data_IF_786256369233
#
_entry.id   IF_786256369233
#
_cell.length_a   1.000
_cell.length_b   1.000
_cell.length_c   1.000
_cell.angle_alpha   90.00
_cell.angle_beta   90.00
_cell.angle_gamma   90.00
#
_symmetry.space_group_name_H-M   'P 1'
#
loop_
_entity.id
_entity.type
_entity.pdbx_description
1 polymer ?
#
# COMPACT_ATOMS: atom_id res chain seq x y z
N UNK A 1 -5.84 -4.25 -20.97
CA UNK A 1 -5.59 -3.02 -19.53
C UNK A 1 -7.37 -2.59 -18.95
N UNK A 2 -7.24 -3.28 -18.08
CA UNK A 2 -9.07 -3.11 -17.46
C UNK A 2 -8.88 -2.04 -16.37
N UNK A 3 -10.38 -1.68 -15.92
CA UNK A 3 -10.57 -0.85 -15.39
C UNK A 3 -11.05 -1.70 -13.87
N UNK A 4 -10.65 -1.78 -12.40
CA UNK A 4 -10.20 -2.18 -11.59
C UNK A 4 -11.23 -1.79 -10.46
N UNK A 5 -12.29 -1.88 -9.57
CA UNK A 5 -12.56 -1.61 -8.27
C UNK A 5 -12.22 -2.40 -7.22
N UNK A 6 -10.76 -1.39 -6.32
CA UNK A 6 -10.55 -2.42 -5.38
C UNK A 6 -11.27 -1.63 -4.15
N UNK A 7 -11.77 -2.74 -3.10
CA UNK A 7 -12.80 -1.92 -2.31
C UNK A 7 -11.61 -2.28 -1.04
N UNK A 8 -11.68 -1.55 -0.30
CA UNK A 8 -10.72 -1.92 1.36
C UNK A 8 -11.92 -1.80 2.63
N UNK A 9 -12.07 -3.08 2.89
CA UNK A 9 -12.86 -3.37 4.14
C UNK A 9 -13.28 -2.76 4.96
N UNK A 10 -14.17 -1.91 5.34
CA UNK A 10 -14.21 -1.01 6.74
C UNK A 10 -13.55 0.22 6.65
N UNK A 11 -13.53 0.88 7.34
CA UNK A 11 -12.75 1.96 7.92
C UNK A 11 -11.74 1.98 8.85
N UNK A 12 -11.56 3.18 9.24
CA UNK A 12 -10.45 3.46 10.15
C UNK A 12 -11.17 3.84 11.78
N UNK A 13 -12.56 4.11 11.58
CA UNK A 13 -13.18 4.60 12.70
C UNK A 13 -14.22 3.38 12.53
N UNK A 14 -14.28 2.13 12.14
CA UNK A 14 -15.41 0.94 12.32
C UNK A 14 -14.62 -0.39 13.53
N UNK A 15 -13.61 0.48 14.41
CA UNK A 15 -13.31 -0.49 15.64
C UNK A 15 -12.95 0.61 16.45
N UNK A 16 -12.76 0.86 18.06
CA UNK A 16 -14.05 -0.13 18.45
C UNK A 16 -15.55 0.04 17.99
N UNK A 17 -15.92 1.43 17.82
CA UNK A 17 -17.15 1.56 17.31
C UNK A 17 -18.40 0.75 17.05
N UNK A 18 -17.77 0.00 15.67
CA UNK A 18 -18.64 -0.93 15.19
C UNK A 18 -18.15 -2.14 15.20
N UNK A 19 -17.34 -3.07 16.12
CA UNK A 19 -16.57 -4.15 16.59
C UNK A 19 -15.90 -4.62 15.34
N UNK A 20 -15.67 -3.74 13.98
CA UNK A 20 -14.86 -4.77 12.69
C UNK A 20 -13.37 -4.93 13.47
N UNK A 21 -12.92 -5.71 13.98
CA UNK A 21 -11.50 -5.92 14.62
C UNK A 21 -11.98 -6.56 15.94
N UNK A 22 -10.86 -6.99 16.71
CA UNK A 22 -10.08 -8.12 17.68
C UNK A 22 -9.77 -7.10 18.89
N UNK A 23 -10.43 -7.86 20.45
CA UNK A 23 -9.24 -7.03 21.35
C UNK A 23 -8.14 -8.76 21.88
N UNK A 24 -7.14 -8.76 21.97
CA UNK A 24 -6.70 -9.76 22.48
C UNK A 24 -5.07 -9.44 23.22
N UNK A 25 -4.90 -9.56 24.15
CA UNK A 25 -3.96 -9.40 25.66
C UNK A 25 -3.89 -8.08 25.64
N UNK A 26 -5.17 -7.22 26.10
CA UNK A 26 -5.77 -6.10 26.23
C UNK A 26 -5.52 -5.00 24.94
N UNK A 27 -4.99 -5.34 23.67
CA UNK A 27 -4.58 -4.92 22.77
C UNK A 27 -5.63 -4.62 21.68
N UNK A 28 -6.49 -3.75 21.25
CA UNK A 28 -7.42 -3.35 19.94
C UNK A 28 -6.71 -3.85 18.39
N UNK A 29 -7.35 -4.26 17.60
CA UNK A 29 -6.79 -4.48 16.46
C UNK A 29 -7.86 -4.23 15.50
N UNK A 30 -7.62 -3.26 14.81
CA UNK A 30 -8.82 -2.85 13.30
C UNK A 30 -8.37 -4.22 12.52
N UNK A 31 -9.28 -4.32 11.54
CA UNK A 31 -9.82 -5.01 10.66
C UNK A 31 -8.82 -4.32 9.58
N UNK A 32 -8.99 -3.23 9.81
CA UNK A 32 -8.90 -2.26 8.08
C UNK A 32 -7.56 -2.27 8.29
N UNK A 33 -6.11 -2.00 9.12
CA UNK A 33 -5.18 -1.74 8.85
C UNK A 33 -4.76 -2.60 8.40
N UNK A 34 -5.57 -4.42 8.49
CA UNK A 34 -4.84 -5.40 7.44
C UNK A 34 -5.68 -4.81 6.15
N UNK A 35 -6.61 -4.71 5.67
CA UNK A 35 -7.40 -4.47 4.09
C UNK A 35 -6.74 -3.58 3.53
N UNK A 36 -6.21 -2.63 4.69
CA UNK A 36 -5.80 -1.52 3.42
C UNK A 36 -4.26 -1.64 2.98
N UNK A 37 -3.39 -2.91 4.27
CA UNK A 37 -2.25 -2.77 3.93
C UNK A 37 -2.12 -3.58 2.49
N UNK A 38 -3.05 -4.56 2.33
CA UNK A 38 -3.01 -5.41 1.34
C UNK A 38 -3.31 -4.70 0.11
N UNK A 39 -4.66 -3.91 -0.01
CA UNK A 39 -4.88 -3.07 -1.02
C UNK A 39 -3.77 -1.90 -1.41
N UNK A 40 -2.91 -0.96 -0.42
CA UNK A 40 -2.10 -0.57 -0.92
C UNK A 40 -1.25 -1.24 -1.87
N UNK A 41 -0.91 -2.75 -1.65
CA UNK A 41 0.28 -3.14 -2.12
C UNK A 41 -0.21 -4.06 -3.70
N UNK A 42 -1.52 -4.35 -3.75
CA UNK A 42 -2.19 -4.85 -4.49
C UNK A 42 -2.44 -3.85 -5.88
N UNK A 43 -2.45 -2.59 -5.44
CA UNK A 43 -3.11 -1.53 -6.08
C UNK A 43 -1.61 -1.06 -6.70
N UNK A 44 -0.31 -1.11 -6.29
CA UNK A 44 0.52 -0.87 -7.13
C UNK A 44 1.42 -1.56 -7.62
N UNK A 45 0.85 -3.09 -7.45
CA UNK A 45 0.67 -4.22 -8.58
C UNK A 45 0.27 -4.24 -10.22
N UNK A 46 -1.00 -3.90 -9.45
CA UNK A 46 -2.23 -3.81 -10.51
C UNK A 46 -1.78 -2.25 -11.75
N UNK A 47 -1.36 -1.20 -10.55
CA UNK A 47 -0.91 0.03 -11.67
C UNK A 47 0.34 -0.20 -12.46
N UNK A 48 1.14 -0.68 -11.65
CA UNK A 48 2.29 -1.11 -12.52
C UNK A 48 2.25 -2.34 -14.02
N UNK A 49 0.96 -2.98 -13.69
CA UNK A 49 0.78 -3.81 -14.74
C UNK A 49 -0.26 -3.08 -16.07
N UNK A 50 -0.23 -1.67 -15.40
CA UNK A 50 -1.18 -0.63 -16.94
C UNK A 50 -2.78 -1.07 -16.32
N UNK A 51 -3.34 -1.25 -15.30
CA UNK A 51 -4.29 -1.34 -15.34
C UNK A 51 -5.42 0.05 -14.29
N UNK A 52 -6.26 0.21 -14.82
CA UNK A 52 -6.85 1.41 -13.83
C UNK A 52 -7.79 1.14 -12.62
N UNK A 53 -7.03 1.73 -11.60
CA UNK A 53 -7.27 1.58 -9.66
C UNK A 53 -8.90 2.50 -9.95
N UNK A 54 -10.14 2.29 -9.66
CA UNK A 54 -11.32 2.88 -8.82
C UNK A 54 -11.31 2.13 -7.38
N UNK A 55 -10.78 2.76 -6.32
CA UNK A 55 -10.94 2.75 -5.20
C UNK A 55 -11.83 3.42 -4.69
N UNK A 56 -12.95 2.34 -3.82
CA UNK A 56 -14.17 2.37 -2.94
C UNK A 56 -14.11 3.39 -1.94
N UNK A 57 -13.49 3.49 -1.15
CA UNK A 57 -12.83 5.08 -0.49
C UNK A 57 -11.04 5.35 -0.63
N UNK A 58 -10.45 6.11 0.06
CA UNK A 58 -9.36 6.37 0.22
C UNK A 58 -8.41 5.80 0.90
N UNK A 59 -7.65 5.17 1.18
CA UNK A 59 -6.79 4.61 2.14
C UNK A 59 -6.77 5.53 3.36
N UNK A 60 -6.77 4.89 4.51
CA UNK A 60 -6.63 6.11 6.06
C UNK A 60 -7.71 6.62 6.29
N UNK A 61 -8.79 6.58 5.73
CA UNK A 61 -9.97 7.18 5.47
C UNK A 61 -11.43 6.46 6.77
N UNK A 62 -12.41 7.05 7.12
CA UNK A 62 -13.54 7.13 7.96
C UNK A 62 -14.12 6.14 6.73
N UNK A 63 -15.19 4.83 7.15
CA UNK A 63 -16.01 4.17 6.38
C UNK A 63 -16.85 5.09 5.63
N UNK A 64 -16.85 4.25 4.30
CA UNK A 64 -18.00 5.13 3.08
C UNK A 64 -18.81 4.14 2.86
N UNK A 65 -20.09 4.62 3.22
CA UNK A 65 -21.41 3.55 2.99
C UNK A 65 -21.02 2.42 1.75
N UNK A 66 -21.55 1.50 1.97
CA UNK A 66 -21.21 0.37 1.13
C UNK A 66 -21.94 0.36 -0.53
N UNK A 67 -23.53 1.53 -0.40
CA UNK A 67 -23.92 1.87 -1.35
C UNK A 67 -22.93 2.66 -2.20
N UNK A 68 -22.56 3.72 -1.56
CA UNK A 68 -21.80 4.61 -2.14
C UNK A 68 -20.36 4.07 -2.94
N UNK A 69 -19.70 2.93 -2.66
CA UNK A 69 -18.24 2.70 -2.87
C UNK A 69 -19.21 1.43 -4.57
N UNK A 70 -20.33 0.93 -4.08
CA UNK A 70 -20.87 0.25 -5.21
C UNK A 70 -21.85 1.07 -6.52
N UNK A 71 -22.02 1.98 -5.66
CA UNK A 71 -22.58 3.03 -6.67
C UNK A 71 -21.03 3.53 -7.69
N UNK A 72 -20.17 3.84 -7.23
CA UNK A 72 -18.89 4.23 -7.52
C UNK A 72 -18.32 3.47 -8.34
N UNK A 73 -18.63 2.14 -8.14
CA UNK A 73 -17.72 1.29 -9.68
C UNK A 73 -18.80 1.01 -10.32
N UNK A 74 -20.22 0.91 -10.36
CA UNK A 74 -21.19 0.84 -11.14
C UNK A 74 -21.00 1.83 -12.35
N UNK A 75 -20.89 3.53 -11.57
CA UNK A 75 -20.72 4.78 -12.43
C UNK A 75 -19.68 4.41 -13.36
N UNK A 76 -18.60 3.86 -12.83
CA UNK A 76 -16.93 4.15 -13.65
C UNK A 76 -16.98 2.87 -14.68
N UNK A 77 -18.04 2.19 -14.51
CA UNK A 77 -17.98 1.04 -15.68
C UNK A 77 -16.81 0.06 -15.46
N UNK A 78 -16.58 -0.65 -14.01
CA UNK A 78 -14.94 -1.15 -13.97
C UNK A 78 -15.65 -2.53 -14.16
N UNK A 79 -14.75 -3.28 -14.88
CA UNK A 79 -14.68 -4.32 -15.34
C UNK A 79 -14.70 -5.67 -14.01
N UNK A 80 -13.95 -5.61 -12.72
CA UNK A 80 -14.16 -6.53 -12.03
C UNK A 80 -14.09 -5.60 -10.77
N UNK A 81 -14.82 -6.02 -9.47
CA UNK A 81 -14.19 -5.71 -7.93
C UNK A 81 -14.01 -6.57 -7.29
N UNK A 82 -12.77 -6.21 -6.64
CA UNK A 82 -12.36 -6.49 -5.40
C UNK A 82 -12.76 -6.41 -3.89
N UNK A 83 -12.78 -7.06 -3.10
CA UNK A 83 -13.13 -6.68 -1.85
C UNK A 83 -11.80 -7.16 -0.68
N UNK A 84 -11.45 -6.43 -0.17
CA UNK A 84 -10.63 -7.23 0.97
C UNK A 84 -10.59 -7.38 2.37
N UNK A 85 -11.15 -8.65 3.37
CA UNK A 85 -11.30 -8.15 4.41
C UNK A 85 -10.78 -9.41 5.19
N UNK A 86 -11.12 -9.51 6.51
CA UNK A 86 -10.20 -10.62 7.24
C UNK A 86 -11.44 -10.71 8.56
N UNK A 87 -11.91 -12.22 8.15
CA UNK A 87 -12.86 -12.95 9.17
C UNK A 87 -12.46 -13.32 10.43
N UNK A 88 -13.98 -13.37 11.77
CA UNK A 88 -13.57 -13.55 12.97
C UNK A 88 -14.51 -14.62 13.23
N UNK A 89 -14.17 -15.54 13.58
CA UNK A 89 -15.12 -16.92 14.78
C UNK A 89 -14.64 -16.25 15.77
N UNK A 90 -15.58 -17.39 16.66
CA UNK A 90 -15.52 -17.70 18.26
C UNK A 90 -14.84 -19.26 18.46
N UNK A 91 -14.61 -19.67 17.32
CA UNK A 91 -14.03 -20.88 17.61
C UNK A 91 -11.91 -20.15 17.02
N UNK A 92 -10.86 -20.46 18.33
CA UNK A 92 -9.78 -19.90 17.75
C UNK A 92 -8.91 -20.58 16.92
N UNK A 93 -9.42 -22.08 16.90
CA UNK A 93 -9.08 -23.31 15.39
C UNK A 93 -9.38 -22.93 14.28
N UNK A 94 -10.44 -21.80 14.19
CA UNK A 94 -10.88 -21.69 12.77
C UNK A 94 -9.51 -20.96 11.93
N UNK A 95 -9.53 -21.08 11.01
CA UNK A 95 -8.39 -20.51 9.53
C UNK A 95 -8.79 -21.29 8.63
N UNK A 96 -8.19 -20.69 7.73
CA UNK A 96 -8.45 -21.17 6.05
C UNK A 96 -9.10 -19.40 5.27
N UNK A 97 -8.70 -19.38 4.06
CA UNK A 97 -9.27 -18.14 3.29
C UNK A 97 -9.86 -18.53 2.15
N UNK A 98 -11.50 -17.57 2.12
CA UNK A 98 -12.12 -17.96 1.24
C UNK A 98 -12.60 -16.85 0.67
N UNK A 99 -13.53 -16.71 -0.71
CA UNK A 99 -13.85 -15.67 -1.52
C UNK A 99 -14.97 -15.86 -2.13
N UNK A 100 -16.10 -14.87 -1.51
CA UNK A 100 -17.15 -14.70 -1.93
C UNK A 100 -17.68 -14.37 -2.98
N UNK A 101 -18.48 -15.10 -4.18
CA UNK A 101 -18.74 -14.63 -5.27
C UNK A 101 -20.12 -14.36 -5.37
N UNK A 102 -21.34 -13.21 -5.87
CA UNK A 102 -22.78 -13.57 -5.94
C UNK A 102 -22.74 -14.94 -6.63
N UNK A 103 -24.01 -15.71 -6.33
CA UNK A 103 -24.11 -17.10 -6.28
C UNK A 103 -24.94 -17.48 -8.09
N UNK A 104 -24.99 -16.20 -8.30
CA UNK A 104 -25.36 -16.43 -9.87
C UNK A 104 -24.35 -15.79 -11.18
N UNK A 105 -23.25 -15.57 -10.24
CA UNK A 105 -22.46 -14.95 -10.83
C UNK A 105 -21.18 -16.26 -11.44
N UNK A 106 -20.95 -16.69 -12.61
CA UNK A 106 -19.78 -17.22 -12.66
C UNK A 106 -18.82 -16.54 -12.91
N UNK A 107 -18.92 -16.00 -13.37
CA UNK A 107 -17.35 -14.97 -13.57
C UNK A 107 -16.73 -14.52 -12.69
N UNK A 108 -17.58 -14.19 -11.48
CA UNK A 108 -17.44 -13.61 -10.16
C UNK A 108 -16.47 -14.69 -9.84
N UNK A 109 -17.41 -16.13 -9.68
CA UNK A 109 -17.15 -17.84 -9.05
C UNK A 109 -15.49 -17.78 -9.37
N UNK A 110 -15.45 -18.11 -11.39
CA UNK A 110 -13.91 -17.88 -11.56
C UNK A 110 -13.24 -17.25 -10.89
N UNK A 111 -13.25 -15.46 -10.76
CA UNK A 111 -12.10 -14.94 -10.04
C UNK A 111 -12.15 -15.17 -8.47
N UNK A 112 -12.96 -15.31 -7.71
CA UNK A 112 -12.80 -16.36 -6.39
C UNK A 112 -12.05 -17.22 -6.57
N UNK A 113 -12.44 -18.43 -7.41
CA UNK A 113 -11.04 -19.36 -7.68
C UNK A 113 -9.67 -19.41 -8.05
N UNK A 114 -9.31 -18.17 -8.56
CA UNK A 114 -8.16 -18.44 -9.12
C UNK A 114 -7.42 -17.13 -8.37
N UNK A 115 -8.30 -16.53 -7.39
CA UNK A 115 -7.26 -15.79 -6.64
C UNK A 115 -7.14 -17.36 -5.16
N UNK A 116 -8.13 -17.64 -4.85
CA UNK A 116 -7.81 -18.51 -3.98
C UNK A 116 -6.79 -19.85 -4.53
N UNK A 117 -6.46 -20.23 -6.02
CA UNK A 117 -5.53 -21.35 -6.10
C UNK A 117 -4.21 -20.42 -6.02
N UNK A 118 -4.11 -19.42 -6.22
CA UNK A 118 -2.65 -18.75 -6.00
C UNK A 118 -2.34 -18.35 -4.42
N UNK A 119 -3.19 -18.37 -3.53
CA UNK A 119 -3.27 -17.99 -2.16
C UNK A 119 -2.94 -19.41 -1.69
N UNK A 120 -3.52 -20.87 -2.36
CA UNK A 120 -3.05 -22.17 -1.78
C UNK A 120 -1.56 -22.29 -2.64
N UNK A 121 -0.97 -21.41 -3.51
CA UNK A 121 0.09 -21.89 -4.04
C UNK A 121 0.94 -20.91 -3.27
N UNK A 122 0.93 -20.06 -2.24
CA UNK A 122 1.96 -19.68 -1.25
C UNK A 122 1.85 -20.60 0.01
N UNK A 123 1.09 -21.81 0.32
CA UNK A 123 1.54 -22.71 1.19
C UNK A 123 0.20 -22.18 2.20
N UNK A 124 -1.02 -21.66 1.95
CA UNK A 124 -2.13 -20.70 2.93
C UNK A 124 -3.35 -21.62 2.40
N UNK A 125 -3.73 -22.23 3.63
CA UNK A 125 -5.18 -22.97 3.56
C UNK A 125 -6.20 -22.29 3.06
N UNK A 126 -7.25 -23.05 2.55
CA UNK A 126 -8.46 -22.34 2.10
C UNK A 126 -9.49 -23.17 3.12
N UNK A 127 -10.91 -22.52 3.26
CA UNK A 127 -11.69 -23.38 4.21
C UNK A 127 -12.82 -24.10 2.89
N UNK A 128 -12.75 -24.07 1.53
CA UNK A 128 -13.04 -25.22 0.77
C UNK A 128 -12.38 -25.86 -0.05
N UNK A 129 -12.50 -26.34 -1.10
CA UNK A 129 -11.55 -27.11 -2.09
C UNK A 129 -10.72 -26.46 -2.84
N UNK A 130 -11.69 -25.09 -3.53
CA UNK A 130 -11.43 -24.33 -4.25
C UNK A 130 -11.51 -22.96 -4.13
N UNK A 131 -11.69 -23.00 -2.89
CA UNK A 131 -11.76 -21.70 -2.07
C UNK A 131 -12.85 -20.66 -1.79
N UNK A 132 -13.62 -20.82 -3.07
CA UNK A 132 -15.39 -20.04 -3.95
C UNK A 132 -16.37 -20.83 -2.96
N UNK A 133 -17.28 -19.56 -2.33
CA UNK A 133 -18.54 -19.46 -1.88
C UNK A 133 -19.25 -18.48 -2.35
N UNK A 134 -21.22 -19.39 -2.72
CA UNK A 134 -21.73 -18.70 -3.00
C UNK A 134 -22.01 -17.47 -2.03
N UNK A 135 -22.53 -15.88 -2.00
CA UNK A 135 -23.05 -15.40 -1.61
C UNK A 135 -24.58 -15.02 -1.75
N UNK A 136 -25.52 -15.97 -1.14
CA UNK A 136 -26.99 -16.06 -1.08
C UNK A 136 -27.97 -15.38 -0.03
N UNK A 137 -28.94 -14.72 -1.56
CA UNK A 137 -30.01 -14.20 -0.57
C UNK A 137 -30.43 -14.61 0.61
N UNK A 138 -31.06 -13.63 1.79
CA UNK A 138 -31.38 -14.31 2.74
C UNK A 138 -30.83 -15.07 3.88
N UNK A 139 -29.31 -15.24 3.13
CA UNK A 139 -28.10 -15.89 4.47
C UNK A 139 -27.72 -15.12 5.13
N UNK A 140 -26.89 -15.92 5.92
CA UNK A 140 -25.27 -14.90 6.04
C UNK A 140 -24.49 -14.40 5.08
N UNK A 141 -24.20 -15.23 3.99
CA UNK A 141 -23.59 -14.48 3.31
C UNK A 141 -23.65 -13.89 2.14
N UNK A 142 -25.36 -13.24 2.51
CA UNK A 142 -25.96 -12.36 1.60
C UNK A 142 -25.22 -10.71 1.69
N UNK A 143 -23.70 -10.78 1.11
CA UNK A 143 -22.87 -9.83 1.18
C UNK A 143 -23.45 -8.31 0.31
N UNK A 144 -23.46 -7.14 0.40
CA UNK A 144 -24.11 -6.02 -0.69
C UNK A 144 -22.67 -5.87 -1.61
N UNK A 145 -21.72 -5.89 -1.36
CA UNK A 145 -20.62 -5.58 -2.35
C UNK A 145 -20.55 -6.59 -3.52
N UNK A 146 -21.14 -7.89 -3.24
CA UNK A 146 -21.29 -8.71 -4.79
C UNK A 146 -22.16 -8.57 -4.84
N UNK A 147 -22.90 -8.19 -4.21
CA UNK A 147 -24.98 -8.68 -4.71
C UNK A 147 -25.00 -7.07 -5.72
N UNK A 148 -24.94 -5.98 -5.21
CA UNK A 148 -24.98 -4.69 -5.65
C UNK A 148 -23.84 -4.14 -7.01
N UNK A 149 -22.81 -5.08 -7.01
CA UNK A 149 -22.17 -4.14 -8.08
C UNK A 149 -22.49 -5.16 -9.43
N UNK A 150 -22.53 -4.39 -10.41
CA UNK A 150 -22.68 -4.73 -11.84
C UNK A 150 -21.72 -5.48 -12.32
N UNK A 151 -20.62 -5.21 -11.95
CA UNK A 151 -19.13 -5.90 -12.25
C UNK A 151 -19.50 -7.31 -11.96
N UNK A 152 -18.47 -8.14 -12.02
CA UNK A 152 -18.17 -9.77 -11.44
C UNK A 152 -17.63 -9.09 -10.03
N UNK A 153 -18.00 -9.76 -9.15
CA UNK A 153 -17.50 -9.21 -7.76
C UNK A 153 -17.04 -10.09 -7.17
N UNK A 154 -15.80 -9.86 -6.06
CA UNK A 154 -15.33 -10.89 -5.19
C UNK A 154 -15.08 -10.29 -3.72
N UNK A 155 -15.69 -10.80 -2.66
CA UNK A 155 -15.14 -10.72 -1.28
C UNK A 155 -14.24 -11.28 -0.90
N UNK A 156 -12.72 -11.54 -0.30
CA UNK A 156 -12.24 -12.26 -0.16
C UNK A 156 -12.09 -12.02 2.00
N UNK A 157 -12.35 -13.11 2.36
CA UNK A 157 -11.80 -13.59 4.08
C UNK A 157 -10.59 -14.06 4.02
N UNK A 158 -9.38 -13.01 3.97
CA UNK A 158 -7.99 -13.60 4.27
C UNK A 158 -7.38 -13.84 5.18
N UNK A 159 -8.31 -14.90 6.26
CA UNK A 159 -8.20 -15.26 7.49
C UNK A 159 -8.86 -15.08 8.22
N UNK A 160 -8.58 -15.73 9.93
CA UNK A 160 -9.57 -15.09 11.00
C UNK A 160 -8.80 -14.70 11.86
N UNK A 161 -9.09 -13.53 11.97
CA UNK A 161 -8.57 -12.45 13.28
C UNK A 161 -8.43 -12.83 14.63
N UNK A 162 -9.28 -13.73 15.11
CA UNK A 162 -9.48 -14.79 16.29
C UNK A 162 -8.87 -15.92 16.45
N UNK A 163 -8.51 -16.63 14.92
CA UNK A 163 -7.75 -17.65 14.85
C UNK A 163 -6.06 -17.77 15.52
N UNK A 164 -6.14 -18.75 16.25
CA UNK A 164 -4.54 -18.57 16.89
C UNK A 164 -3.47 -19.02 15.75
N UNK A 165 -3.28 -19.49 14.47
CA UNK A 165 -2.76 -19.47 13.56
C UNK A 165 -2.97 -18.37 12.83
N UNK A 166 -3.68 -17.70 12.50
CA UNK A 166 -3.99 -16.52 11.57
C UNK A 166 -3.58 -15.25 12.19
N UNK A 167 -3.87 -15.46 13.35
CA UNK A 167 -3.68 -13.56 14.06
C UNK A 167 -2.02 -13.43 13.85
N UNK A 168 -0.89 -13.93 13.96
CA UNK A 168 0.25 -13.80 13.46
C UNK A 168 0.55 -12.94 11.71
N UNK A 169 -0.32 -14.05 11.23
CA UNK A 169 -0.38 -13.79 10.01
C UNK A 169 -1.05 -12.33 9.69
N UNK A 170 -2.20 -12.02 9.97
CA UNK A 170 -3.21 -10.42 10.10
C UNK A 170 -2.57 -9.35 10.99
N UNK A 171 -1.81 -9.61 12.30
CA UNK A 171 -1.38 -8.43 13.08
C UNK A 171 0.15 -8.53 13.67
N UNK A 172 0.59 -9.74 13.64
CA UNK A 172 1.73 -10.45 13.91
C UNK A 172 2.93 -10.14 13.80
N UNK A 173 4.03 -10.87 14.41
CA UNK A 173 5.77 -10.49 13.42
C UNK A 173 5.22 -10.60 11.36
N UNK A 174 4.29 -11.56 11.44
CA UNK A 174 4.49 -11.90 9.75
C UNK A 174 3.45 -10.93 8.93
N UNK A 175 2.72 -9.78 9.61
CA UNK A 175 1.82 -9.59 9.16
C UNK A 175 2.38 -8.97 7.65
N UNK A 176 3.15 -7.94 7.60
CA UNK A 176 4.05 -7.30 6.06
C UNK A 176 4.43 -8.59 5.28
N UNK A 177 4.62 -9.38 5.72
CA UNK A 177 5.19 -10.70 4.32
C UNK A 177 3.63 -11.31 4.24
N UNK A 178 2.43 -11.50 5.13
CA UNK A 178 1.49 -12.14 4.91
C UNK A 178 0.77 -11.51 3.73
N UNK A 179 0.64 -9.82 4.33
CA UNK A 179 -0.31 -8.94 3.01
C UNK A 179 0.64 -8.61 1.89
N UNK A 180 1.72 -8.88 1.79
CA UNK A 180 2.57 -8.92 0.29
C UNK A 180 1.95 -10.05 -0.45
N UNK A 181 1.95 -11.28 0.38
CA UNK A 181 1.71 -12.68 -0.41
C UNK A 181 0.32 -12.54 -0.44
N UNK A 182 -0.57 -12.30 -0.07
CA UNK A 182 -2.44 -11.89 -0.62
C UNK A 182 -2.39 -10.94 -1.10
N UNK A 183 -1.84 -9.85 -1.24
CA UNK A 183 -1.83 -9.08 -2.58
C UNK A 183 -0.87 -9.30 -3.96
N UNK A 184 0.02 -10.51 -3.85
CA UNK A 184 0.65 -10.67 -4.84
C UNK A 184 -0.49 -11.97 -5.42
N UNK A 185 -1.13 -12.75 -4.49
CA UNK A 185 -2.32 -13.95 -5.23
C UNK A 185 -2.87 -13.39 -5.77
N UNK A 186 -3.60 -11.90 -4.96
CA UNK A 186 -4.90 -11.36 -6.03
C UNK A 186 -4.04 -10.79 -7.58
N UNK A 187 -3.09 -10.46 -7.49
CA UNK A 187 -2.96 -9.76 -8.59
C UNK A 187 -2.87 -10.73 -9.58
N UNK A 188 -2.10 -11.95 -9.24
CA UNK A 188 -1.64 -13.24 -10.12
C UNK A 188 -3.27 -14.04 -10.66
N UNK A 189 -4.18 -13.79 -9.89
CA UNK A 189 -5.85 -14.59 -9.98
C UNK A 189 -6.22 -13.40 -11.22
N UNK A 190 -6.22 -11.89 -11.03
CA UNK A 190 -6.59 -11.31 -11.54
C UNK A 190 -5.55 -11.39 -12.92
N UNK A 191 -4.71 -11.45 -12.53
CA UNK A 191 -3.78 -11.37 -14.05
C UNK A 191 -4.47 -12.75 -15.20
N UNK A 192 -4.66 -13.74 -14.35
CA UNK A 192 -5.03 -15.04 -15.58
C UNK A 192 -6.73 -15.26 -15.11
N UNK A 193 -7.09 -13.97 -14.47
CA UNK A 193 -9.01 -14.17 -15.39
C UNK A 193 -8.74 -12.90 -16.75
N UNK A 194 -7.77 -12.48 -16.79
CA UNK A 194 -8.08 -11.65 -17.84
C UNK A 194 -7.21 -12.18 -18.84
N UNK A 195 -6.42 -13.20 -18.60
CA UNK A 195 -5.40 -13.96 -19.74
C UNK A 195 -4.54 -13.74 -20.31
N UNK A 196 -3.97 -12.20 -18.78
CA UNK A 196 -2.55 -12.28 -19.07
C UNK A 196 -1.82 -12.93 -19.28
N UNK A 197 -1.61 -14.52 -18.37
CA UNK A 197 -1.00 -15.11 -18.48
C UNK A 197 -0.41 -16.02 -19.50
N UNK A 198 -1.40 -16.15 -20.51
CA UNK A 198 -1.00 -16.56 -21.95
C UNK A 198 -0.12 -15.53 -22.99
N UNK A 199 0.08 -14.25 -23.08
CA UNK A 199 0.10 -13.36 -23.45
C UNK A 199 1.99 -13.04 -22.85
N UNK A 200 2.42 -13.18 -21.32
CA UNK A 200 3.48 -13.12 -20.86
C UNK A 200 3.90 -14.28 -21.35
N UNK A 201 3.61 -15.58 -21.61
CA UNK A 201 4.75 -16.76 -22.36
C UNK A 201 4.73 -16.42 -24.16
N UNK A 202 4.09 -15.43 -24.44
CA UNK A 202 4.12 -15.49 -26.06
C UNK A 202 4.84 -14.26 -26.40
N UNK A 203 5.06 -13.30 -25.25
CA UNK A 203 5.50 -12.12 -25.44
C UNK A 203 7.04 -12.05 -24.79
N UNK A 204 7.26 -13.11 -23.80
CA UNK A 204 8.41 -13.07 -23.08
C UNK A 204 9.59 -13.69 -23.89
N UNK A 205 8.72 -14.25 -25.16
CA UNK A 205 9.99 -14.97 -26.14
C UNK A 205 10.33 -14.31 -27.31
N UNK A 206 10.08 -12.68 -27.48
CA UNK A 206 10.54 -11.56 -28.12
C UNK A 206 10.77 -10.73 -27.38
N UNK A 207 10.74 -10.09 -26.04
CA UNK A 207 11.68 -9.01 -25.31
C UNK A 207 11.50 -9.34 -23.74
N UNK A 208 12.47 -10.46 -23.45
CA UNK A 208 12.59 -10.73 -22.25
C UNK A 208 13.42 -9.47 -21.73
N UNK A 209 12.69 -8.51 -21.16
CA UNK A 209 13.11 -7.40 -20.67
C UNK A 209 14.40 -7.78 -19.34
N UNK A 210 15.45 -7.29 -19.88
CA UNK A 210 16.43 -8.47 -18.48
C UNK A 210 16.14 -7.63 -16.86
N UNK A 211 15.69 -8.28 -15.91
CA UNK A 211 16.20 -6.96 -14.89
C UNK A 211 17.03 -6.14 -14.73
N UNK A 212 17.14 -5.21 -13.92
CA UNK A 212 18.48 -4.38 -13.69
C UNK A 212 19.10 -4.72 -12.70
N UNK A 213 19.02 -6.46 -11.92
CA UNK A 213 20.42 -6.67 -11.36
C UNK A 213 20.89 -7.39 -13.06
N UNK A 214 20.35 -8.27 -14.14
CA UNK A 214 20.70 -9.09 -14.78
C UNK A 214 21.91 -7.84 -16.32
N UNK A 215 20.77 -6.63 -16.60
CA UNK A 215 21.34 -5.53 -17.02
C UNK A 215 22.56 -5.06 -16.36
N UNK A 216 22.83 -5.17 -15.19
CA UNK A 216 23.80 -4.52 -14.23
C UNK A 216 25.37 -5.60 -14.77
N UNK A 217 24.73 -6.76 -14.41
CA UNK A 217 25.72 -7.63 -14.48
C UNK A 217 26.45 -7.50 -15.95
N UNK A 218 25.38 -7.66 -16.89
CA UNK A 218 25.91 -7.17 -18.23
C UNK A 218 26.91 -5.88 -18.65
N UNK A 219 26.43 -5.10 -17.44
CA UNK A 219 27.14 -3.66 -17.74
C UNK A 219 28.46 -4.05 -17.07
N UNK A 220 28.52 -4.93 -16.17
CA UNK A 220 30.37 -4.73 -15.38
C UNK A 220 30.93 -5.84 -16.23
N UNK A 221 30.15 -6.52 -17.34
CA UNK A 221 30.82 -7.77 -18.23
C UNK A 221 31.38 -6.83 -19.26
N UNK A 222 30.57 -5.70 -19.53
CA UNK A 222 30.87 -4.96 -20.83
C UNK A 222 30.06 -4.78 -22.09
N UNK A 223 29.25 -5.82 -21.82
CA UNK A 223 28.32 -5.79 -23.01
C UNK A 223 27.07 -4.92 -23.41
N UNK A 224 27.46 -3.55 -22.99
CA UNK A 224 26.32 -2.07 -22.81
C UNK A 224 27.60 -0.87 -23.53
N UNK A 225 28.74 -1.54 -23.33
CA UNK A 225 29.73 0.26 -23.49
C UNK A 225 30.19 1.02 -22.60
N UNK A 226 30.13 1.54 -22.83
CA UNK A 226 30.73 3.00 -21.50
C UNK A 226 30.27 4.59 -22.40
N UNK A 227 29.86 5.29 -21.37
CA UNK A 227 29.32 6.82 -21.61
C UNK A 227 28.30 6.63 -22.11
N UNK A 228 28.05 7.44 -23.42
CA UNK A 228 26.83 7.39 -24.13
C UNK A 228 26.47 6.58 -24.68
N UNK A 229 27.23 5.22 -25.72
CA UNK A 229 26.89 4.45 -26.06
C UNK A 229 26.07 3.32 -24.99
N UNK A 230 26.68 3.42 -23.53
CA UNK A 230 25.96 3.21 -22.61
C UNK A 230 24.53 3.61 -22.09
N UNK A 231 24.48 4.41 -22.68
CA UNK A 231 22.85 5.49 -22.17
C UNK A 231 22.21 4.98 -23.07
N UNK A 232 22.73 5.06 -24.74
CA UNK A 232 21.82 4.44 -25.78
C UNK A 232 21.35 2.91 -25.54
N UNK A 233 22.27 2.18 -24.63
CA UNK A 233 22.04 0.55 -24.82
C UNK A 233 21.09 0.48 -23.70
N UNK A 234 21.16 1.20 -22.51
CA UNK A 234 19.80 1.31 -21.65
C UNK A 234 18.92 1.61 -21.62
N UNK A 235 18.94 2.85 -22.59
CA UNK A 235 17.88 3.56 -22.17
C UNK A 235 17.36 4.17 -21.07
N UNK A 236 15.76 3.73 -20.93
CA UNK A 236 15.14 4.28 -19.70
C UNK A 236 15.82 3.74 -18.31
N UNK A 237 16.17 2.63 -18.57
CA UNK A 237 16.97 2.13 -17.63
C UNK A 237 17.80 2.51 -17.14
N UNK A 238 18.54 3.47 -18.15
CA UNK A 238 20.32 3.17 -17.83
C UNK A 238 20.54 3.90 -16.07
N UNK A 239 20.13 4.88 -15.47
CA UNK A 239 19.64 5.60 -14.34
C UNK A 239 20.31 4.32 -13.16
N UNK A 240 18.76 3.75 -13.25
CA UNK A 240 18.43 2.38 -12.26
C UNK A 240 19.28 1.21 -12.50
N UNK A 241 20.04 1.05 -13.37
CA UNK A 241 21.33 -0.50 -13.60
C UNK A 241 23.06 0.87 -13.46
N UNK A 242 22.59 1.80 -13.51
CA UNK A 242 24.40 2.42 -13.62
C UNK A 242 24.27 2.25 -11.49
N UNK A 243 23.14 2.69 -11.11
CA UNK A 243 23.19 2.87 -9.22
C UNK A 243 23.29 1.25 -9.02
N UNK A 244 22.81 0.01 -9.70
CA UNK A 244 22.78 -1.04 -9.33
C UNK A 244 24.44 -1.40 -9.61
N UNK A 245 25.49 -0.93 -10.71
CA UNK A 245 26.62 -1.05 -11.01
C UNK A 245 27.26 -0.85 -10.15
N UNK A 246 27.09 0.09 -9.70
CA UNK A 246 27.86 0.98 -8.13
C UNK A 246 27.66 0.52 -7.23
N UNK A 247 26.42 -0.27 -6.82
CA UNK A 247 26.59 -1.25 -5.53
C UNK A 247 27.44 -2.47 -5.91
N UNK A 248 27.21 -2.84 -6.87
CA UNK A 248 27.99 -4.37 -7.17
C UNK A 248 29.39 -3.69 -6.63
N UNK A 249 29.99 -3.06 -7.46
CA UNK A 249 31.61 -2.41 -7.72
C UNK A 249 31.80 -2.03 -6.73
N UNK A 250 31.45 -1.12 -5.84
CA UNK A 250 32.16 -0.25 -4.84
C UNK A 250 31.65 -1.06 -3.10
N UNK A 251 30.81 -2.10 -3.70
CA UNK A 251 30.55 -2.61 -1.97
C UNK A 251 29.71 -1.84 -1.02
N UNK A 252 28.99 -0.75 -1.99
CA UNK A 252 28.40 -0.26 -1.16
C UNK A 252 26.57 -0.56 -1.65
N UNK A 253 26.47 -0.92 -0.67
CA UNK A 253 24.97 -1.57 -0.97
C UNK A 253 24.25 -0.03 -0.99
N UNK A 254 23.66 0.08 -1.91
CA UNK A 254 22.82 1.80 -2.46
C UNK A 254 21.78 1.29 -1.41
N UNK A 255 21.83 2.23 -0.70
CA UNK A 255 20.85 2.83 0.33
C UNK A 255 19.22 2.84 -0.29
N UNK A 256 18.52 2.02 -0.06
CA UNK A 256 17.24 1.90 -0.54
C UNK A 256 16.44 3.33 0.20
N UNK A 257 15.99 4.23 -0.45
CA UNK A 257 15.63 5.77 -0.69
C UNK A 257 14.93 5.44 0.41
N UNK A 258 15.11 5.39 1.84
CA UNK A 258 14.27 5.07 2.67
C UNK A 258 13.17 6.50 2.94
N UNK A 259 11.82 5.82 2.54
CA UNK A 259 11.12 7.45 2.12
C UNK A 259 10.68 8.22 3.52
N UNK A 260 10.76 9.09 3.58
CA UNK A 260 10.68 10.41 4.54
C UNK A 260 9.55 9.81 5.76
N UNK A 261 8.67 8.98 5.49
CA UNK A 261 7.86 8.59 6.49
C UNK A 261 8.40 6.98 7.31
N UNK A 262 9.32 6.71 6.31
CA UNK A 262 9.87 5.44 7.03
C UNK A 262 11.43 5.79 7.75
N UNK A 263 12.14 7.24 7.79
CA UNK A 263 13.05 7.72 8.15
C UNK A 263 12.80 8.60 9.87
N UNK A 264 11.49 9.00 9.30
CA UNK A 264 10.82 9.82 10.54
C UNK A 264 10.69 8.74 11.49
N UNK A 265 9.99 7.32 11.34
CA UNK A 265 10.10 6.54 12.31
C UNK A 265 11.25 6.36 12.49
N UNK A 266 12.06 5.34 12.22
CA UNK A 266 13.52 5.66 12.64
C UNK A 266 14.13 6.60 14.04
N UNK A 267 13.89 7.67 13.61
CA UNK A 267 14.08 8.85 14.22
C UNK A 267 13.30 8.95 15.37
N UNK A 268 12.40 8.11 15.58
CA UNK A 268 11.23 8.40 16.79
C UNK A 268 11.62 6.91 17.19
N UNK A 269 12.53 5.84 17.09
CA UNK A 269 12.60 4.34 17.55
C UNK A 269 14.11 4.90 18.19
N UNK A 270 14.26 6.01 17.59
CA UNK A 270 16.04 6.78 18.64
C UNK A 270 17.02 6.35 17.49
N UNK A 271 16.89 5.59 16.31
CA UNK A 271 18.25 5.31 15.32
C UNK A 271 18.90 6.29 14.85
N UNK A 272 18.24 7.66 15.23
CA UNK A 272 19.23 8.83 14.08
C UNK A 272 19.80 9.59 15.01
N UNK A 273 20.13 9.42 16.33
CA UNK A 273 20.46 10.52 17.57
C UNK A 273 19.69 11.16 17.46
N UNK A 274 20.12 12.70 18.54
CA UNK A 274 19.55 13.66 18.34
C UNK A 274 20.60 14.96 17.60
N UNK A 275 19.94 16.17 17.84
CA UNK A 275 20.90 17.05 17.54
C UNK A 275 21.15 17.28 16.01
N UNK A 276 22.70 17.33 16.43
CA UNK A 276 23.34 17.55 15.22
C UNK A 276 24.09 15.97 14.41
N UNK A 277 23.67 14.99 15.63
CA UNK A 277 24.31 13.37 14.99
C UNK A 277 22.72 13.02 14.21
N UNK A 278 21.82 13.64 14.54
CA UNK A 278 20.39 13.27 13.50
C UNK A 278 20.80 14.44 12.21
N UNK A 279 21.22 15.46 12.07
CA UNK A 279 21.56 15.83 11.41
C UNK A 279 21.94 15.31 10.16
N UNK A 280 23.56 14.91 10.73
CA UNK A 280 24.29 13.69 9.92
C UNK A 280 23.82 13.20 9.27
N UNK A 281 23.44 11.83 10.51
CA UNK A 281 22.81 10.97 10.02
C UNK A 281 21.85 11.07 8.49
N UNK A 282 20.98 12.23 8.28
CA UNK A 282 19.59 12.09 7.46
C UNK A 282 20.10 13.21 6.52
N UNK A 283 21.36 13.81 6.50
CA UNK A 283 22.00 14.21 5.42
C UNK A 283 20.89 15.87 4.51
N UNK A 284 20.79 15.39 3.53
CA UNK A 284 19.67 16.73 2.71
C UNK A 284 18.39 16.40 3.42
N UNK A 285 17.79 15.05 3.66
CA UNK A 285 16.78 14.45 3.86
C UNK A 285 16.32 14.98 5.39
N UNK A 286 16.99 15.46 6.19
CA UNK A 286 16.69 15.98 7.68
C UNK A 286 15.21 16.98 7.56
N UNK A 287 15.44 17.96 6.85
CA UNK A 287 14.24 18.91 7.40
C UNK A 287 13.02 18.37 6.65
N UNK A 288 13.28 17.22 5.31
CA UNK A 288 11.80 16.68 5.34
C UNK A 288 11.31 15.53 6.67
N UNK A 289 12.34 14.62 6.88
CA UNK A 289 12.26 13.96 7.80
C UNK A 289 11.93 14.49 9.16
N UNK A 290 12.48 15.67 9.83
CA UNK A 290 12.01 16.53 11.09
C UNK A 290 10.25 16.68 10.87
N UNK A 291 10.22 17.09 9.58
CA UNK A 291 8.68 17.70 9.22
C UNK A 291 7.88 16.52 9.74
N UNK A 292 8.47 15.45 9.05
CA UNK A 292 7.23 14.30 9.18
C UNK A 292 7.16 13.76 10.66
N UNK A 293 8.38 13.62 11.65
CA UNK A 293 8.52 13.49 13.20
C UNK A 293 7.37 14.12 13.47
N UNK A 294 7.51 15.69 13.76
CA UNK A 294 7.37 16.85 14.00
C UNK A 294 5.14 16.33 14.14
N UNK A 295 5.42 15.74 12.75
CA UNK A 295 3.24 15.33 12.02
C UNK A 295 3.27 14.29 12.76
N UNK A 296 4.14 13.47 12.72
CA UNK A 296 3.45 11.69 13.45
C UNK A 296 3.61 12.31 15.45
N UNK A 297 4.61 13.19 15.74
CA UNK A 297 4.43 13.30 17.27
C UNK A 297 3.28 14.65 17.47
N UNK A 298 2.56 15.13 16.43
CA UNK A 298 1.34 16.02 16.88
C UNK A 298 1.89 17.37 16.93
N UNK A 299 3.25 17.99 16.88
CA UNK A 299 4.24 18.95 17.02
C UNK A 299 4.16 19.38 16.12
N UNK A 300 3.46 21.01 15.67
CA UNK A 300 3.59 21.45 14.44
C UNK A 300 2.03 21.64 13.85
N UNK A 301 1.05 20.95 14.21
CA UNK A 301 0.23 21.11 13.60
C UNK A 301 -0.74 22.34 12.68
N UNK A 302 0.30 23.64 12.69
CA UNK A 302 -0.19 24.70 12.20
C UNK A 302 -0.03 24.89 10.09
N UNK A 303 -0.97 25.28 9.96
CA UNK A 303 -0.73 25.43 8.75
C UNK A 303 -0.25 26.27 8.50
N UNK A 304 0.38 26.64 6.72
CA UNK A 304 1.33 27.96 6.78
C UNK A 304 0.53 29.20 6.55
N UNK A 305 -0.34 29.18 6.43
CA UNK A 305 -1.47 30.33 6.51
C UNK A 305 -1.49 30.96 7.89
N UNK A 306 -1.62 29.86 8.90
CA UNK A 306 -1.56 29.86 10.40
C UNK A 306 -0.81 30.73 11.00
N UNK A 307 0.54 29.91 10.44
CA UNK A 307 1.79 30.30 10.93
C UNK A 307 1.77 31.48 10.56
N UNK A 308 1.74 32.10 9.29
CA UNK A 308 2.15 33.47 8.63
C UNK A 308 1.42 34.54 9.14
N UNK A 309 -0.05 34.15 9.64
CA UNK A 309 -1.03 35.17 10.44
C UNK A 309 -0.03 35.32 11.98
N UNK A 310 -0.14 34.16 12.68
CA UNK A 310 1.25 34.27 13.88
C UNK A 310 2.37 34.97 14.05
N UNK A 311 3.09 35.04 12.70
CA UNK A 311 4.51 35.98 12.44
C UNK A 311 3.73 37.14 12.18
N UNK A 312 2.75 37.30 11.46
CA UNK A 312 2.05 38.80 11.19
C UNK A 312 2.01 39.83 12.85
N UNK A 313 1.32 38.68 13.88
CA UNK A 313 0.73 39.34 14.64
C UNK A 313 2.11 38.76 16.00
N UNK A 314 2.92 38.75 15.45
CA UNK A 314 4.39 39.10 16.43
C UNK A 314 4.77 37.64 17.27
N UNK A 315 4.19 36.64 17.15
CA UNK A 315 4.38 35.26 18.20
C UNK A 315 5.64 34.93 17.73
N UNK A 316 6.52 35.08 16.51
CA UNK A 316 7.29 34.30 16.46
C UNK A 316 8.82 35.16 16.08
N UNK A 317 8.82 36.87 16.54
CA UNK A 317 9.62 37.64 16.53
C UNK A 317 10.54 37.19 15.22
N UNK A 318 11.68 38.58 15.38
CA UNK A 318 11.80 39.37 14.05
C UNK A 318 13.21 38.72 13.42
N UNK A 319 13.01 39.02 12.20
CA UNK A 319 14.39 38.32 11.49
C UNK A 319 14.97 36.98 11.64
N UNK A 320 16.20 36.77 12.15
CA UNK A 320 17.14 36.06 12.97
C UNK A 320 16.20 34.83 13.54
N UNK A 321 15.84 35.81 14.71
CA UNK A 321 15.03 35.06 15.68
C UNK A 321 13.83 33.98 14.87
N UNK A 322 12.96 34.98 13.87
CA UNK A 322 11.80 34.00 13.85
C UNK A 322 12.13 33.33 12.89
N UNK A 323 13.30 32.99 11.66
CA UNK A 323 13.81 31.85 11.25
C UNK A 323 14.20 31.16 12.87
N UNK A 324 14.70 31.19 13.81
CA UNK A 324 15.36 30.31 14.44
C UNK A 324 14.05 29.43 14.96
N UNK A 325 12.97 29.86 15.60
CA UNK A 325 12.22 29.97 15.90
C UNK A 325 11.40 29.03 15.48
N UNK A 326 11.01 29.13 14.14
CA UNK A 326 10.20 28.57 13.33
C UNK A 326 10.76 27.10 12.75
N UNK A 327 11.95 27.21 12.64
CA UNK A 327 13.17 26.31 12.42
C UNK A 327 13.31 25.66 12.89
N UNK A 328 13.34 25.87 14.39
CA UNK A 328 13.47 24.47 15.69
C UNK A 328 12.00 24.43 15.80
N UNK A 329 11.15 24.69 15.69
CA UNK A 329 9.60 24.16 16.00
C UNK A 329 9.14 23.48 14.81
N UNK A 330 10.14 22.91 13.60
CA UNK A 330 10.26 22.21 12.50
C UNK A 330 8.87 22.42 11.43
N UNK A 331 9.06 24.55 11.39
CA UNK A 331 8.25 24.30 9.79
C UNK A 331 9.45 24.80 8.87
N UNK A 332 8.75 24.99 7.77
CA UNK A 332 9.72 25.72 6.58
C UNK A 332 9.47 27.32 6.99
N UNK A 333 10.77 28.11 7.28
CA UNK A 333 10.58 29.14 7.40
C UNK A 333 10.27 30.01 6.31
N UNK A 334 10.87 29.58 5.03
CA UNK A 334 10.64 30.22 3.71
C UNK A 334 9.04 29.89 2.87
N UNK A 335 8.59 28.75 3.29
CA UNK A 335 7.33 28.64 2.83
C UNK A 335 6.27 29.92 3.92
N UNK A 336 6.63 29.98 4.94
CA UNK A 336 6.00 30.67 6.11
C UNK A 336 6.22 32.12 5.47
N UNK A 337 7.38 32.75 5.52
CA UNK A 337 8.09 34.01 5.01
C UNK A 337 7.22 34.37 3.87
N UNK A 338 7.03 33.66 2.75
CA UNK A 338 6.58 33.61 1.40
C UNK A 338 5.05 33.90 1.95
N UNK A 339 4.35 33.33 2.44
CA UNK A 339 3.13 33.44 2.61
C UNK A 339 2.67 35.04 3.49
N UNK A 340 3.68 35.11 4.71
CA UNK A 340 3.55 36.40 4.88
C UNK A 340 3.75 37.47 4.37
N UNK A 341 4.88 37.63 3.26
CA UNK A 341 4.69 38.56 1.89
C UNK A 341 3.39 38.97 0.99
N UNK A 342 2.76 37.52 1.19
CA UNK A 342 1.58 37.30 0.26
C UNK A 342 0.15 37.88 1.04
N UNK A 343 0.27 38.08 2.22
CA UNK A 343 -0.78 38.79 3.21
C UNK A 343 -0.82 39.96 3.82
N UNK A 344 0.70 40.46 3.96
CA UNK A 344 1.02 42.15 3.99
C UNK A 344 0.72 42.60 2.70
#
# INVERSE_FOLDING_TARGET
MAKIGLDIGHGKDTFPSNGKGIYKGGKGYAEFNFNQSVGKKLKALLEAAGHTIILGQPFDSNDVSLTARTNKYNTNNVDIVVSIHADANDNADANGRYYFYWHTDSKGKRLAQLIAKHVKSKGYDLRTSDGSIASVPGTWTNFHMVRETKAPAVLGENGFMTGNRDFDLIFGNKKDQYAKDIAESYYKGIQEYFGANTVVKTVAKKNATKSINQLAQEVIDGKHGSGDARKKSLGANYNAVQARVNEILLGTSATVTKSVSQLAQEVLDGDHGAGDARKRSLGSQYNAVQAEVNRLLGVGGKSVDTLAREVIDGKWGDGSDRRNRLTAAGYNYNAVQKRVNQLL
#
